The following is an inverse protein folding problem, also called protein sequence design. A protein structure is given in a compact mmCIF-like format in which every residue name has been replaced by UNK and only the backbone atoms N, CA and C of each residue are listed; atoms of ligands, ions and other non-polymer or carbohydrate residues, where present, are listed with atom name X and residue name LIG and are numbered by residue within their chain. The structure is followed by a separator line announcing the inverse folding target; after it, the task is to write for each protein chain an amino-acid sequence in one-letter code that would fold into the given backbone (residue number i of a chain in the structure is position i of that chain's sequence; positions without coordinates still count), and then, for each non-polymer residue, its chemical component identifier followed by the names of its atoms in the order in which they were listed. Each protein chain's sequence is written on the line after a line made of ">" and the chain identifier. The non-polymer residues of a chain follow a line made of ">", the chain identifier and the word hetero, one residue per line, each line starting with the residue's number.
data_IF_820439683394
#
_entry.id   IF_820439683394
#
_cell.length_a   1.000
_cell.length_b   1.000
_cell.length_c   1.000
_cell.angle_alpha   90.00
_cell.angle_beta   90.00
_cell.angle_gamma   90.00
#
_symmetry.space_group_name_H-M   'P 1'
#
loop_
_entity.id
_entity.type
_entity.pdbx_description
1 polymer ?
#
# COMPACT_ATOMS: atom_id res chain seq x y z
N UNK A 1 -3.64 -13.72 15.12
CA UNK A 1 -3.14 -13.01 14.20
C UNK A 1 -3.60 -11.82 14.24
N UNK A 2 -2.34 -10.79 13.77
CA UNK A 2 -2.63 -9.76 14.14
C UNK A 2 -3.16 -8.50 12.83
N UNK A 3 -3.75 -7.32 12.68
CA UNK A 3 -4.23 -6.04 11.77
C UNK A 3 -3.81 -5.02 12.66
N UNK A 4 -3.33 -4.45 11.43
CA UNK A 4 -2.56 -2.97 11.65
C UNK A 4 -2.74 -2.05 10.24
N UNK A 5 -2.64 -0.84 10.00
CA UNK A 5 -2.63 -0.16 9.27
C UNK A 5 -1.20 -0.25 9.07
N UNK A 6 -0.78 0.22 7.59
CA UNK A 6 0.42 -0.22 6.95
C UNK A 6 1.46 0.64 7.53
N UNK A 7 1.44 1.66 8.53
CA UNK A 7 1.92 2.63 8.81
C UNK A 7 2.76 1.91 10.48
N UNK A 8 2.23 1.15 10.87
CA UNK A 8 2.34 0.14 12.19
C UNK A 8 2.86 -1.01 11.82
N UNK A 9 3.44 -1.37 10.02
CA UNK A 9 3.93 -2.65 10.30
C UNK A 9 5.18 -2.85 10.21
N UNK A 10 6.15 -1.09 10.63
CA UNK A 10 7.32 -0.80 10.64
C UNK A 10 8.00 -2.05 11.81
N UNK A 11 9.04 -2.31 11.14
CA UNK A 11 10.19 -3.22 12.43
C UNK A 11 9.70 -4.62 13.08
N UNK A 12 8.36 -4.80 12.56
CA UNK A 12 7.41 -6.60 12.66
C UNK A 12 8.09 -6.80 11.37
N UNK A 13 8.08 -8.57 11.53
CA UNK A 13 8.05 -9.21 10.67
C UNK A 13 7.08 -10.21 11.24
N UNK A 14 6.37 -11.50 9.74
CA UNK A 14 6.01 -12.45 9.79
C UNK A 14 5.95 -13.64 8.52
N UNK A 15 6.06 -15.16 9.11
CA UNK A 15 5.85 -16.23 8.21
C UNK A 15 5.32 -15.52 6.65
N UNK A 16 3.96 -15.01 7.45
CA UNK A 16 3.14 -14.65 6.24
C UNK A 16 2.36 -13.35 6.74
N UNK A 17 1.97 -12.77 5.22
CA UNK A 17 1.46 -11.18 5.41
C UNK A 17 0.17 -11.23 4.47
N UNK A 18 -0.84 -10.37 4.65
CA UNK A 18 -1.83 -10.13 3.76
C UNK A 18 -1.79 -8.75 3.89
N UNK A 19 -1.90 -8.20 2.76
CA UNK A 19 -2.40 -6.59 1.93
C UNK A 19 -3.67 -6.54 1.72
N UNK A 20 -4.51 -5.91 2.56
CA UNK A 20 -5.77 -5.97 2.03
C UNK A 20 -6.49 -4.81 1.46
N UNK A 21 -6.91 -4.58 0.32
CA UNK A 21 -7.56 -3.48 0.06
C UNK A 21 -6.77 -2.70 -0.54
N UNK A 22 -5.99 -3.31 -1.56
CA UNK A 22 -5.03 -2.94 -2.40
C UNK A 22 -5.97 -2.47 -3.85
N UNK A 23 -7.21 -1.47 -3.41
CA UNK A 23 -8.25 -1.16 -4.72
C UNK A 23 -7.73 0.37 -5.07
N UNK A 24 -8.58 0.57 -6.06
CA UNK A 24 -8.36 2.42 -6.70
C UNK A 24 -9.01 3.21 -5.86
N UNK A 25 -8.51 4.29 -5.38
CA UNK A 25 -8.81 5.26 -4.39
C UNK A 25 -8.73 5.04 -2.80
N UNK A 26 -8.41 3.36 -2.76
CA UNK A 26 -7.48 3.08 -1.04
C UNK A 26 -6.13 3.09 -1.27
N UNK A 27 -5.43 2.87 -2.26
CA UNK A 27 -4.13 2.92 -2.45
C UNK A 27 -3.53 3.40 -3.94
N UNK A 28 -3.49 4.66 -4.04
CA UNK A 28 -3.02 5.57 -3.01
C UNK A 28 -4.63 6.04 -2.45
N UNK A 29 -4.97 6.72 -1.15
CA UNK A 29 -5.93 6.94 -0.39
C UNK A 29 -6.32 8.65 -1.09
N UNK A 30 -7.85 8.15 -1.80
CA UNK A 30 -7.84 9.69 -2.68
C UNK A 30 -8.33 10.78 -1.89
N UNK A 31 -8.44 10.32 -0.57
CA UNK A 31 -8.54 11.83 0.48
C UNK A 31 -7.73 12.30 0.89
N UNK A 32 -6.30 11.63 0.32
CA UNK A 32 -5.18 12.68 0.51
C UNK A 32 -4.28 13.28 -0.73
N UNK A 33 -5.26 12.63 -1.76
CA UNK A 33 -4.78 12.75 -3.05
C UNK A 33 -5.68 14.21 -3.10
N UNK A 34 -6.86 14.10 -3.41
CA UNK A 34 -7.61 15.46 -3.37
C UNK A 34 -6.95 16.30 -2.02
N UNK A 35 -6.82 16.37 -1.42
CA UNK A 35 -6.07 17.64 -0.45
C UNK A 35 -4.63 17.94 -0.59
N UNK A 36 -4.46 17.30 -1.84
CA UNK A 36 -2.68 18.49 -2.48
C UNK A 36 -2.49 19.11 -2.60
N UNK A 37 -2.25 20.58 -2.35
CA UNK A 37 -2.29 21.49 -2.94
C UNK A 37 -1.54 21.94 -4.14
N UNK A 38 -0.27 21.11 -4.50
CA UNK A 38 0.12 21.27 -5.91
C UNK A 38 0.99 20.07 -6.59
N UNK A 39 1.57 20.14 -7.50
CA UNK A 39 1.98 18.48 -7.91
C UNK A 39 3.48 18.24 -7.46
N UNK A 40 3.83 19.36 -6.45
CA UNK A 40 4.97 18.49 -6.51
C UNK A 40 4.41 17.95 -4.63
N UNK A 41 3.80 18.27 -4.31
CA UNK A 41 2.96 17.58 -2.83
C UNK A 41 1.99 16.16 -3.48
N UNK A 42 1.19 16.06 -4.08
CA UNK A 42 0.54 14.99 -4.93
C UNK A 42 1.36 14.35 -5.54
N UNK A 43 2.61 14.61 -6.01
CA UNK A 43 3.85 13.49 -5.97
C UNK A 43 4.57 13.08 -4.74
N UNK A 44 4.84 14.02 -3.65
CA UNK A 44 4.76 12.88 -2.55
C UNK A 44 3.86 12.50 -2.02
N UNK A 45 2.83 12.62 -1.76
CA UNK A 45 1.40 11.92 -1.34
C UNK A 45 1.65 10.10 -2.37
N UNK A 46 1.65 10.20 -3.57
CA UNK A 46 2.19 8.77 -4.08
C UNK A 46 3.08 8.10 -3.69
N UNK A 47 4.50 8.71 -3.73
CA UNK A 47 5.91 8.10 -3.22
C UNK A 47 5.45 7.61 -1.95
N UNK A 48 5.12 8.52 -0.97
CA UNK A 48 4.52 8.21 0.65
C UNK A 48 3.68 6.73 0.79
N UNK A 49 2.78 6.81 -0.11
CA UNK A 49 1.56 5.81 -0.19
C UNK A 49 2.64 4.33 -0.51
N UNK A 50 3.00 4.70 -2.16
CA UNK A 50 3.62 3.35 -2.33
C UNK A 50 4.68 2.84 -1.26
N UNK A 51 5.69 4.04 -1.03
CA UNK A 51 6.54 3.25 0.28
C UNK A 51 5.79 2.78 1.40
N UNK A 52 4.50 2.73 2.25
CA UNK A 52 3.79 2.37 2.84
C UNK A 52 3.48 0.58 2.31
N UNK A 53 2.89 0.81 1.50
CA UNK A 53 2.91 -0.34 0.37
C UNK A 53 4.04 -1.21 0.46
N UNK A 54 5.44 -0.89 0.05
CA UNK A 54 6.24 -1.72 0.15
C UNK A 54 6.78 -1.73 1.40
N UNK A 55 6.75 -1.27 2.59
CA UNK A 55 7.15 -1.45 3.45
C UNK A 55 6.40 -2.73 4.82
N UNK A 56 4.93 -2.54 4.18
CA UNK A 56 4.01 -3.71 4.14
C UNK A 56 4.34 -5.01 3.82
N UNK A 57 5.27 -5.24 2.57
CA UNK A 57 5.16 -5.98 1.62
C UNK A 57 6.53 -6.80 2.13
N UNK A 58 7.16 -6.32 2.55
CA UNK A 58 8.73 -6.84 3.40
C UNK A 58 8.65 -6.86 4.07
N UNK A 59 7.20 -6.95 5.16
CA UNK A 59 6.86 -7.69 6.42
C UNK A 59 6.94 -9.17 6.30
N UNK A 60 6.91 -9.81 4.86
CA UNK A 60 6.42 -11.26 4.39
C UNK A 60 7.94 -11.92 4.47
N UNK A 61 8.09 -13.14 5.24
CA UNK A 61 9.52 -13.64 5.45
C UNK A 61 9.16 -14.86 4.13
N UNK A 62 8.09 -15.49 4.51
CA UNK A 62 7.30 -16.74 3.01
C UNK A 62 6.61 -16.55 2.45
N UNK A 63 5.65 -15.75 2.67
CA UNK A 63 3.99 -15.94 2.04
C UNK A 63 3.80 -14.12 2.35
N UNK A 64 3.53 -13.95 0.68
CA UNK A 64 2.72 -12.68 0.98
C UNK A 64 1.52 -13.01 -0.07
N UNK A 65 0.58 -12.31 0.37
CA UNK A 65 -0.77 -12.11 -0.35
C UNK A 65 -1.42 -10.75 -0.40
N UNK A 66 -1.41 -10.31 -1.79
CA UNK A 66 -2.05 -8.75 -2.11
C UNK A 66 -3.34 -9.40 -2.48
N UNK A 67 -4.47 -8.52 -1.87
CA UNK A 67 -5.80 -8.60 -2.33
C UNK A 67 -6.51 -7.35 -2.60
N UNK A 68 -7.17 -6.98 -3.85
CA UNK A 68 -8.41 -6.07 -3.97
C UNK A 68 -9.18 -6.32 -4.89
N UNK A 69 -10.38 -5.52 -4.92
CA UNK A 69 -11.49 -5.25 -6.22
C UNK A 69 -11.03 -4.79 -7.32
N UNK A 70 -11.53 -4.90 -8.22
CA UNK A 70 -11.34 -4.47 -9.37
C UNK A 70 -12.49 -3.26 -9.85
N UNK A 71 -12.02 -2.03 -10.17
CA UNK A 71 -10.49 -1.74 -10.54
C UNK A 71 -9.64 -1.57 -8.92
N UNK A 72 -8.40 -2.25 -8.93
CA UNK A 72 -7.32 -2.49 -8.68
C UNK A 72 -6.50 -1.47 -8.23
N UNK A 73 -5.55 -1.05 -7.19
CA UNK A 73 -4.75 -0.24 -7.16
C UNK A 73 -3.64 -0.19 -8.24
N UNK A 74 -3.02 0.82 -8.62
CA UNK A 74 -2.44 0.88 -9.99
C UNK A 74 -0.75 0.73 -9.78
N UNK A 75 -0.40 0.41 -8.31
CA UNK A 75 0.79 0.23 -7.80
C UNK A 75 0.72 -1.66 -7.76
N UNK A 76 -0.49 -1.87 -7.96
CA UNK A 76 -0.26 -3.57 -8.06
C UNK A 76 0.44 -3.96 -9.63
N UNK A 77 0.10 -2.79 -10.42
CA UNK A 77 0.60 -2.99 -12.17
C UNK A 77 2.17 -3.58 -12.02
N UNK A 78 3.02 -3.07 -10.73
CA UNK A 78 4.22 -3.64 -11.08
C UNK A 78 4.68 -4.95 -10.70
N UNK A 79 3.58 -5.53 -9.49
CA UNK A 79 3.65 -7.50 -9.80
C UNK A 79 3.17 -7.62 -10.48
N UNK A 80 2.95 -7.02 -12.06
CA UNK A 80 2.23 -7.82 -12.86
C UNK A 80 2.90 -8.17 -14.56
N UNK A 81 4.11 -7.68 -14.34
CA UNK A 81 5.11 -7.67 -15.61
C UNK A 81 5.85 -8.95 -16.29
#
# INVERSE_FOLDING_TARGET
>A
MVTAPMSLAKGLEFRAVVVMACDEGILPLDERVADAADEAELDDVYETERRLLYVACTRAREHLLLTGVSPTSEYLADFTQ
#
